data_IF_295670629944
#
_entry.id   IF_295670629944
#
_cell.length_a   1.000
_cell.length_b   1.000
_cell.length_c   1.000
_cell.angle_alpha   90.00
_cell.angle_beta   90.00
_cell.angle_gamma   90.00
#
_symmetry.space_group_name_H-M   'P 1'
#
loop_
_entity.id
_entity.type
_entity.pdbx_description
1 polymer ?
#
# COMPACT_ATOMS: atom_id res chain seq x y z
N UNK A 1 -19.51 -16.41 45.48
CA UNK A 1 -18.05 -15.39 45.90
C UNK A 1 -17.45 -15.59 44.12
N UNK A 2 -17.76 -14.54 43.35
CA UNK A 2 -16.95 -14.82 42.12
C UNK A 2 -15.60 -14.28 42.59
N UNK A 3 -14.90 -15.41 42.46
CA UNK A 3 -13.09 -15.10 42.25
C UNK A 3 -12.58 -14.20 41.10
N UNK A 4 -12.38 -13.09 41.42
CA UNK A 4 -11.56 -12.40 40.65
C UNK A 4 -10.34 -12.74 39.76
N UNK A 5 -10.72 -13.64 38.32
CA UNK A 5 -9.81 -14.08 37.75
C UNK A 5 -8.44 -12.96 37.64
N UNK A 6 -7.30 -13.52 37.49
CA UNK A 6 -5.88 -12.22 37.89
C UNK A 6 -5.86 -11.93 36.91
N UNK A 7 -5.79 -10.66 36.79
CA UNK A 7 -5.32 -9.46 36.08
C UNK A 7 -4.63 -9.85 34.36
N UNK A 8 -4.99 -10.33 33.66
CA UNK A 8 -4.60 -10.85 32.67
C UNK A 8 -3.54 -10.14 31.82
N UNK A 9 -2.34 -9.72 31.45
CA UNK A 9 -1.49 -9.04 31.07
C UNK A 9 -1.94 -8.43 29.78
N UNK A 10 -1.86 -7.00 29.27
CA UNK A 10 -3.04 -6.68 28.30
C UNK A 10 -2.12 -6.93 27.22
N UNK A 11 -2.71 -7.78 25.95
CA UNK A 11 -2.47 -8.03 24.76
C UNK A 11 -1.83 -6.65 24.07
N UNK A 12 0.04 -6.79 24.21
CA UNK A 12 0.21 -5.87 23.58
C UNK A 12 1.77 -6.98 22.83
N UNK A 13 2.02 -5.98 21.40
CA UNK A 13 3.19 -6.51 20.71
C UNK A 13 3.75 -5.41 20.02
N UNK A 14 5.25 -5.22 19.99
CA UNK A 14 6.01 -4.65 19.80
C UNK A 14 6.89 -4.68 18.31
N UNK A 15 6.84 -3.85 17.51
CA UNK A 15 7.34 -4.88 15.89
C UNK A 15 9.01 -4.02 15.80
N UNK A 16 9.33 -3.38 14.57
CA UNK A 16 10.66 -2.38 15.02
C UNK A 16 10.31 -0.93 14.04
N UNK A 17 8.65 -0.29 14.07
CA UNK A 17 8.55 0.99 14.07
C UNK A 17 7.08 1.30 14.46
N UNK A 18 6.60 -0.02 14.91
CA UNK A 18 5.47 0.11 15.68
C UNK A 18 5.04 -0.64 17.25
N UNK A 19 4.51 -0.19 18.27
CA UNK A 19 3.66 -0.73 19.10
C UNK A 19 2.26 -0.68 19.23
N UNK A 20 1.80 -2.23 18.97
CA UNK A 20 0.31 -2.03 19.41
C UNK A 20 0.03 -2.76 21.00
N UNK A 21 -1.04 -1.98 21.02
CA UNK A 21 -1.86 -2.24 22.40
C UNK A 21 -3.02 -1.99 22.61
N UNK A 22 -3.97 -2.41 23.55
CA UNK A 22 -5.62 -1.79 23.97
C UNK A 22 -5.27 -0.50 23.95
N UNK A 23 -6.73 0.06 23.57
CA UNK A 23 -6.72 1.74 23.78
C UNK A 23 -6.86 2.13 25.46
N UNK A 24 -6.62 2.82 25.88
CA UNK A 24 -6.70 3.87 26.80
C UNK A 24 -7.17 5.09 26.93
N UNK A 25 -7.51 5.54 27.74
CA UNK A 25 -7.51 7.22 28.21
C UNK A 25 -6.99 7.89 27.62
N UNK A 26 -5.34 7.98 27.80
CA UNK A 26 -4.54 8.58 27.16
C UNK A 26 -4.61 8.99 25.34
N UNK A 27 -5.34 7.96 24.51
CA UNK A 27 -5.24 7.88 23.26
C UNK A 27 -6.55 8.73 22.86
N UNK A 28 -7.32 9.58 23.62
CA UNK A 28 -8.12 10.12 23.42
C UNK A 28 -8.16 11.05 22.70
N UNK A 29 -7.50 12.01 22.82
CA UNK A 29 -7.27 12.91 22.56
C UNK A 29 -6.09 12.53 21.27
N UNK A 30 -5.30 11.96 20.99
CA UNK A 30 -4.64 11.36 19.71
C UNK A 30 -5.47 11.10 18.74
N UNK A 31 -6.44 10.37 19.19
CA UNK A 31 -7.38 9.44 18.10
C UNK A 31 -8.32 10.63 17.47
N UNK A 32 -8.72 11.59 18.33
CA UNK A 32 -9.66 12.89 18.23
C UNK A 32 -8.37 13.08 16.66
N UNK A 33 -7.48 13.92 17.17
CA UNK A 33 -6.16 14.40 16.14
C UNK A 33 -6.48 13.66 14.71
N UNK A 34 -5.69 12.19 14.90
CA UNK A 34 -5.66 11.74 14.21
C UNK A 34 -6.98 11.42 13.09
N UNK A 35 -8.24 10.84 13.45
CA UNK A 35 -8.78 10.56 12.30
C UNK A 35 -9.30 12.46 12.15
N UNK A 36 -9.56 13.46 12.47
CA UNK A 36 -9.85 14.65 12.47
C UNK A 36 -9.29 15.00 10.62
N UNK A 37 -7.62 14.60 11.20
CA UNK A 37 -6.56 14.84 9.93
C UNK A 37 -7.16 14.12 8.89
N UNK A 38 -7.27 12.82 9.00
CA UNK A 38 -7.48 12.04 7.95
C UNK A 38 -9.54 11.61 7.72
N UNK A 39 -9.96 12.62 8.02
CA UNK A 39 -11.33 12.72 7.54
C UNK A 39 -11.61 11.94 6.25
N UNK A 40 -11.08 13.55 5.62
CA UNK A 40 -10.98 13.53 3.80
C UNK A 40 -10.85 12.00 3.36
N UNK A 41 -9.54 11.28 3.51
CA UNK A 41 -9.70 9.88 2.99
C UNK A 41 -9.94 8.76 4.01
N UNK A 42 -11.00 8.52 4.87
CA UNK A 42 -11.30 7.88 5.31
C UNK A 42 -12.87 7.85 4.78
N UNK A 43 -13.82 9.20 5.27
CA UNK A 43 -14.76 9.14 4.48
C UNK A 43 -15.62 8.61 3.20
N UNK A 44 -14.61 8.45 2.66
CA UNK A 44 -15.18 7.47 0.96
C UNK A 44 -15.34 5.92 1.53
N UNK A 45 -15.41 5.57 2.42
CA UNK A 45 -15.47 4.25 2.99
C UNK A 45 -15.71 4.02 4.58
N UNK A 46 -15.62 4.86 4.86
CA UNK A 46 -16.23 4.49 6.67
C UNK A 46 -16.76 5.85 6.83
N UNK A 47 -17.31 6.35 8.44
CA UNK A 47 -18.03 7.32 9.46
C UNK A 47 -16.64 7.91 10.01
N UNK A 48 -15.51 8.65 9.68
CA UNK A 48 -14.72 9.28 10.54
C UNK A 48 -15.34 9.69 11.90
N UNK A 49 -15.52 9.31 13.00
CA UNK A 49 -15.61 10.18 14.29
C UNK A 49 -15.03 10.20 15.30
N UNK A 50 -14.07 11.40 15.10
CA UNK A 50 -13.27 12.19 16.21
C UNK A 50 -13.17 11.56 17.65
N UNK A 51 -14.60 11.43 18.23
CA UNK A 51 -14.93 11.49 19.69
C UNK A 51 -15.23 10.12 20.00
N UNK A 52 -14.91 8.58 19.40
CA UNK A 52 -15.72 7.71 19.45
C UNK A 52 -14.83 6.90 20.49
N UNK A 53 -13.73 7.58 20.49
CA UNK A 53 -12.90 6.46 21.39
C UNK A 53 -13.07 5.94 22.83
N UNK A 54 -14.15 7.23 23.82
CA UNK A 54 -14.41 6.61 25.08
C UNK A 54 -15.65 5.67 25.36
N UNK A 55 -16.37 5.84 23.77
CA UNK A 55 -17.31 4.53 23.65
C UNK A 55 -16.89 3.37 23.23
N UNK A 56 -15.66 3.45 22.51
CA UNK A 56 -14.66 1.92 22.31
C UNK A 56 -14.22 1.40 23.56
N UNK A 57 -13.76 2.74 24.73
CA UNK A 57 -13.66 1.86 26.01
C UNK A 57 -14.26 1.47 26.75
N UNK A 58 -15.46 2.27 26.85
CA UNK A 58 -16.57 1.39 27.59
C UNK A 58 -16.92 -0.15 27.21
N UNK A 59 -16.70 -0.07 25.93
CA UNK A 59 -17.18 -1.46 25.22
C UNK A 59 -16.38 -2.54 25.13
N UNK A 60 -15.04 -2.25 25.61
CA UNK A 60 -14.03 -3.69 25.29
C UNK A 60 -14.33 -4.45 26.49
N UNK A 61 -14.61 -6.04 25.59
CA UNK A 61 -15.04 -7.01 26.11
C UNK A 61 -14.04 -8.23 25.36
N UNK A 62 -14.85 -9.64 25.66
CA UNK A 62 -13.88 -10.85 25.19
C UNK A 62 -14.43 -10.76 23.29
N UNK A 63 -15.72 -10.20 23.31
CA UNK A 63 -16.17 -10.44 22.40
C UNK A 63 -15.63 -8.85 21.40
N UNK A 64 -15.17 -8.13 21.66
CA UNK A 64 -14.97 -7.00 21.65
C UNK A 64 -13.70 -6.71 21.24
N UNK A 65 -12.73 -6.14 21.16
CA UNK A 65 -11.28 -6.13 21.55
C UNK A 65 -11.05 -5.03 20.34
N UNK A 66 -10.44 -3.84 20.65
CA UNK A 66 -9.97 -2.94 20.04
C UNK A 66 -7.94 -2.89 20.34
N UNK A 67 -7.46 -2.59 19.34
CA UNK A 67 -5.68 -2.61 18.90
C UNK A 67 -5.07 -0.99 18.83
N UNK A 68 -4.60 -0.37 19.43
CA UNK A 68 -4.39 0.87 18.78
C UNK A 68 -2.76 0.62 18.40
N UNK A 69 -2.48 1.39 17.29
CA UNK A 69 -0.98 1.19 16.53
C UNK A 69 -0.24 2.26 16.51
N UNK A 70 0.91 2.30 17.72
CA UNK A 70 1.37 3.51 17.71
C UNK A 70 2.33 3.81 16.99
N UNK A 71 2.96 4.59 16.70
CA UNK A 71 4.16 4.78 16.10
C UNK A 71 5.78 4.87 16.95
N UNK A 72 7.01 4.12 17.06
CA UNK A 72 7.98 4.37 17.62
C UNK A 72 8.37 5.87 17.57
N UNK A 73 8.77 6.30 16.25
CA UNK A 73 9.00 7.76 15.82
C UNK A 73 8.17 8.56 15.87
N UNK A 74 7.49 9.10 16.51
CA UNK A 74 6.24 9.78 16.11
C UNK A 74 6.11 11.05 15.34
N UNK A 75 5.73 11.47 14.86
CA UNK A 75 5.43 12.46 13.69
C UNK A 75 3.99 13.30 13.53
N UNK A 76 3.68 14.55 13.47
CA UNK A 76 3.03 15.30 13.99
C UNK A 76 2.35 15.01 15.07
N UNK A 77 1.31 15.43 15.48
CA UNK A 77 0.42 15.52 17.23
C UNK A 77 -0.30 14.23 17.48
N UNK A 78 -0.10 13.27 16.63
CA UNK A 78 -0.92 12.16 17.33
C UNK A 78 -0.01 10.73 17.61
N UNK A 79 0.80 10.54 16.80
CA UNK A 79 2.15 9.24 16.95
C UNK A 79 0.78 8.12 16.49
N UNK A 80 -0.30 8.49 16.25
CA UNK A 80 -1.27 7.17 16.16
C UNK A 80 -1.23 6.58 14.79
N UNK A 81 -0.73 5.32 14.15
CA UNK A 81 -0.90 5.01 13.02
C UNK A 81 -2.28 4.33 12.09
N UNK A 82 -2.94 3.63 13.27
CA UNK A 82 -4.21 3.04 12.92
C UNK A 82 -4.76 2.46 14.56
N UNK A 83 -6.26 2.39 13.99
CA UNK A 83 -7.02 1.53 14.90
C UNK A 83 -7.44 0.13 14.16
N UNK A 84 -7.30 -0.77 14.99
CA UNK A 84 -7.70 -2.18 14.13
C UNK A 84 -8.76 -2.64 15.49
N UNK A 85 -9.84 -3.00 15.22
CA UNK A 85 -11.28 -3.60 15.84
C UNK A 85 -11.18 -5.57 15.80
N UNK A 86 -11.34 -6.09 16.37
CA UNK A 86 -11.49 -7.55 16.88
C UNK A 86 -13.08 -7.77 17.50
N UNK A 87 -14.08 -7.75 16.63
CA UNK A 87 -15.31 -7.67 16.83
C UNK A 87 -16.13 -8.77 16.50
N UNK A 88 -17.43 -9.19 17.29
CA UNK A 88 -18.28 -10.35 16.89
C UNK A 88 -17.44 -11.82 17.04
N UNK A 89 -16.29 -11.66 18.14
CA UNK A 89 -15.72 -12.81 18.56
C UNK A 89 -17.01 -13.44 19.07
N UNK A 90 -16.31 -15.19 18.17
CA UNK A 90 -17.08 -16.47 18.66
C UNK A 90 -16.52 -17.77 18.91
N UNK A 91 -16.70 -17.98 20.40
CA UNK A 91 -15.68 -19.03 20.83
C UNK A 91 -16.13 -20.45 20.34
N UNK A 92 -15.82 -21.59 20.79
CA UNK A 92 -16.15 -23.09 20.71
C UNK A 92 -15.52 -23.71 20.02
N UNK A 93 -16.84 -23.78 19.01
CA UNK A 93 -16.51 -24.67 17.68
C UNK A 93 -16.21 -23.37 16.37
N UNK A 94 -16.37 -22.29 16.63
CA UNK A 94 -16.39 -21.58 15.53
C UNK A 94 -15.19 -20.50 15.52
N UNK A 95 -14.53 -20.26 16.89
CA UNK A 95 -12.94 -19.32 16.91
C UNK A 95 -13.16 -18.61 16.15
N UNK A 96 -14.16 -17.70 15.70
CA UNK A 96 -13.97 -16.88 14.34
C UNK A 96 -14.28 -15.31 14.95
N UNK A 97 -13.84 -14.07 13.78
CA UNK A 97 -13.89 -12.81 14.99
C UNK A 97 -14.27 -11.94 12.74
N UNK A 98 -14.84 -11.12 13.22
CA UNK A 98 -14.99 -10.01 12.03
C UNK A 98 -13.40 -9.17 12.72
N UNK A 99 -12.96 -8.84 11.43
CA UNK A 99 -11.67 -7.52 11.57
C UNK A 99 -12.10 -6.28 10.61
N UNK A 100 -12.30 -4.93 11.53
CA UNK A 100 -12.67 -3.72 11.09
C UNK A 100 -11.18 -3.07 11.49
N UNK A 101 -10.42 -1.76 10.61
CA UNK A 101 -9.38 -1.31 11.20
C UNK A 101 -9.34 0.33 10.01
N UNK A 102 -8.89 1.02 10.49
CA UNK A 102 -8.67 2.50 9.84
C UNK A 102 -6.77 2.66 10.00
N UNK A 103 -6.68 3.56 9.00
CA UNK A 103 -5.15 4.28 9.14
C UNK A 103 -4.94 5.63 9.31
N UNK A 104 -4.45 5.76 9.68
CA UNK A 104 -4.45 7.46 9.93
C UNK A 104 -3.24 8.21 9.22
N UNK A 105 -3.30 9.48 8.82
CA UNK A 105 -2.66 10.31 8.28
C UNK A 105 -1.47 11.14 9.41
N UNK A 106 -0.18 11.42 9.13
CA UNK A 106 0.66 11.21 7.75
C UNK A 106 0.71 9.71 7.46
N UNK A 107 1.21 8.76 8.42
CA UNK A 107 1.32 7.51 8.72
C UNK A 107 1.33 6.23 7.69
N UNK A 108 0.07 6.81 6.61
CA UNK A 108 -0.56 6.01 5.52
C UNK A 108 0.12 5.88 4.48
N UNK A 109 -0.05 5.14 4.15
CA UNK A 109 1.38 4.30 2.96
C UNK A 109 2.72 4.22 3.33
N UNK A 110 2.92 4.10 4.51
CA UNK A 110 4.24 4.16 4.70
C UNK A 110 5.00 2.54 5.17
N UNK A 111 3.47 1.52 5.20
CA UNK A 111 4.06 0.72 5.55
C UNK A 111 4.18 -0.07 7.05
N UNK A 112 3.74 1.19 7.80
CA UNK A 112 3.51 1.33 9.38
C UNK A 112 2.46 0.73 10.05
N UNK A 113 1.42 0.79 9.49
CA UNK A 113 -0.30 -0.18 9.20
C UNK A 113 -0.11 -1.75 9.35
N UNK A 114 1.00 -1.79 8.06
CA UNK A 114 0.60 -3.31 7.79
C UNK A 114 1.63 -3.95 9.03
N UNK A 115 2.16 -3.43 9.30
CA UNK A 115 3.30 -3.77 10.35
C UNK A 115 2.50 -4.15 11.78
N UNK A 116 1.91 -3.26 12.27
CA UNK A 116 0.87 -3.24 13.36
C UNK A 116 -0.34 -4.12 12.94
N UNK A 117 -0.68 -4.36 12.06
CA UNK A 117 -2.28 -5.67 11.47
C UNK A 117 -1.32 -6.74 11.52
N UNK A 118 0.00 -6.64 11.49
CA UNK A 118 1.06 -8.16 11.13
C UNK A 118 0.76 -8.53 12.94
N UNK A 119 1.35 -7.33 13.87
CA UNK A 119 1.48 -7.71 15.10
C UNK A 119 -0.30 -8.08 15.90
N UNK A 120 -1.05 -7.27 15.26
CA UNK A 120 -2.36 -7.78 16.12
C UNK A 120 -2.30 -9.30 14.92
N UNK A 121 -2.68 -9.75 14.00
CA UNK A 121 -2.80 -10.86 14.00
C UNK A 121 -1.91 -11.84 14.78
N UNK A 122 -0.56 -12.14 14.86
CA UNK A 122 0.19 -12.44 16.01
C UNK A 122 -0.42 -13.00 17.11
N UNK A 123 -1.46 -11.61 17.52
CA UNK A 123 -1.93 -11.63 18.59
C UNK A 123 -3.26 -12.59 18.64
N UNK A 124 -3.89 -12.54 17.97
CA UNK A 124 -5.15 -13.27 17.26
C UNK A 124 -5.27 -14.22 17.38
N UNK A 125 -4.41 -14.91 16.70
CA UNK A 125 -4.37 -16.41 16.56
C UNK A 125 -2.91 -17.56 17.43
N UNK A 126 -2.18 -16.32 18.57
CA UNK A 126 -1.73 -16.96 19.55
C UNK A 126 -2.35 -17.86 20.40
N UNK A 127 -2.55 -18.97 20.60
CA UNK A 127 -3.23 -19.66 21.85
C UNK A 127 -3.06 -18.73 23.24
N UNK A 128 -4.26 -18.76 23.69
CA UNK A 128 -4.39 -17.96 25.21
C UNK A 128 -3.07 -18.90 26.09
N UNK A 129 -3.28 -18.59 26.93
CA UNK A 129 -3.09 -16.67 27.38
C UNK A 129 -2.57 -15.61 26.57
N UNK A 130 -2.10 -15.93 25.75
CA UNK A 130 -0.87 -15.35 25.02
C UNK A 130 -1.53 -14.47 24.06
N UNK A 131 -2.85 -14.94 23.56
CA UNK A 131 -3.26 -14.59 22.23
C UNK A 131 -4.51 -14.49 22.65
N UNK A 132 -5.54 -14.51 21.48
CA UNK A 132 -7.27 -14.79 21.85
C UNK A 132 -7.80 -15.89 21.04
N UNK A 133 -6.45 -16.79 20.90
CA UNK A 133 -6.89 -18.11 20.61
C UNK A 133 -7.50 -18.25 19.28
N UNK A 134 -8.24 -17.11 18.37
CA UNK A 134 -8.83 -17.51 16.90
C UNK A 134 -8.17 -18.77 16.33
N UNK A 135 -9.33 -19.29 15.39
CA UNK A 135 -8.85 -19.93 14.18
C UNK A 135 -9.25 -19.35 12.79
N UNK A 136 -10.02 -18.30 13.17
CA UNK A 136 -10.54 -17.50 11.79
C UNK A 136 -10.72 -16.46 11.94
N UNK A 137 -10.08 -15.35 11.06
CA UNK A 137 -10.52 -13.81 11.33
C UNK A 137 -11.16 -13.55 9.26
N UNK A 138 -12.25 -12.67 9.75
CA UNK A 138 -13.02 -12.05 8.43
C UNK A 138 -12.90 -10.87 8.62
N UNK A 139 -12.37 -9.69 7.08
CA UNK A 139 -12.33 -8.68 6.88
C UNK A 139 -13.38 -8.84 5.75
N UNK A 140 -14.55 -7.37 5.53
CA UNK A 140 -15.26 -7.72 4.41
C UNK A 140 -14.87 -5.81 4.42
N UNK A 141 -14.80 -6.08 3.59
CA UNK A 141 -14.57 -4.84 2.41
C UNK A 141 -15.38 -4.83 1.08
N UNK A 142 -15.74 -2.93 1.01
CA UNK A 142 -16.40 -2.85 -0.17
C UNK A 142 -15.56 -2.78 -1.40
N UNK A 143 -16.01 -3.37 -2.65
CA UNK A 143 -15.13 -3.56 -3.64
C UNK A 143 -14.80 -2.46 -4.57
N UNK A 144 -15.17 -1.35 -3.98
CA UNK A 144 -14.53 0.15 -4.67
C UNK A 144 -13.16 0.16 -3.89
N UNK A 145 -13.14 -0.15 -2.56
CA UNK A 145 -11.53 0.25 -1.48
C UNK A 145 -10.44 -0.71 -1.99
N UNK A 146 -9.95 -0.38 -3.21
CA UNK A 146 -8.90 -1.43 -3.61
C UNK A 146 -7.95 -1.25 -2.87
N UNK A 147 -7.77 0.00 -2.12
CA UNK A 147 -6.27 -0.12 -1.02
C UNK A 147 -6.67 -0.95 0.28
N UNK A 148 -7.82 -1.09 0.44
CA UNK A 148 -8.11 -1.95 1.48
C UNK A 148 -7.83 -3.58 1.19
N UNK A 149 -8.48 -3.85 -0.16
CA UNK A 149 -8.71 -5.27 -0.10
C UNK A 149 -6.89 -5.60 -0.66
N UNK A 150 -6.24 -4.52 -1.12
CA UNK A 150 -4.41 -4.98 -1.68
C UNK A 150 -3.69 -4.59 -0.13
N UNK A 151 -3.95 -4.22 0.63
CA UNK A 151 -3.04 -4.61 2.35
C UNK A 151 -3.87 -5.86 2.54
N UNK A 152 -4.80 -6.48 2.39
CA UNK A 152 -5.20 -8.08 3.18
C UNK A 152 -5.02 -8.93 1.99
N UNK A 153 -5.24 -9.38 1.31
CA UNK A 153 -4.39 -9.54 -0.19
C UNK A 153 -3.01 -9.79 0.21
N UNK A 154 -2.03 -8.73 0.84
CA UNK A 154 -0.46 -8.46 1.23
C UNK A 154 -0.13 -9.35 2.46
N UNK A 155 -1.00 -9.58 3.02
CA UNK A 155 -0.84 -10.03 4.20
C UNK A 155 -1.56 -11.60 3.96
N UNK A 156 -1.97 -12.29 3.03
CA UNK A 156 -1.82 -13.44 2.44
C UNK A 156 -4.06 -13.74 2.81
N UNK A 157 -4.90 -12.40 3.08
CA UNK A 157 -5.82 -13.14 3.19
C UNK A 157 -6.53 -13.84 1.89
N UNK A 158 -7.33 -14.64 2.00
CA UNK A 158 -7.98 -15.34 0.66
C UNK A 158 -9.52 -14.38 0.64
N UNK A 159 -9.76 -14.46 -0.60
CA UNK A 159 -11.17 -13.79 -0.95
C UNK A 159 -11.58 -15.37 -0.87
N UNK A 160 -12.70 -15.12 -0.19
CA UNK A 160 -13.87 -16.41 0.26
C UNK A 160 -15.21 -16.08 -0.49
N UNK A 161 -15.41 -15.07 -1.12
CA UNK A 161 -17.21 -14.53 -1.25
C UNK A 161 -17.29 -13.02 -1.47
N UNK A 162 -18.36 -12.64 -1.81
CA UNK A 162 -19.15 -11.45 -1.86
C UNK A 162 -20.53 -11.45 -0.99
N UNK A 163 -20.92 -10.67 -0.40
CA UNK A 163 -22.07 -10.14 0.45
C UNK A 163 -22.65 -8.91 -0.38
N UNK A 164 -24.07 -9.20 -1.00
CA UNK A 164 -24.20 -7.99 -1.66
C UNK A 164 -25.56 -7.19 -0.29
N UNK A 165 -25.52 -6.05 -0.60
CA UNK A 165 -25.88 -4.96 0.70
C UNK A 165 -25.80 -5.36 2.00
N UNK A 166 -24.73 -5.84 2.46
CA UNK A 166 -24.13 -6.03 3.74
C UNK A 166 -23.83 -5.13 5.23
N UNK A 167 -23.74 -3.84 4.59
CA UNK A 167 -23.83 -2.78 5.79
C UNK A 167 -24.53 -1.61 5.41
N UNK A 168 -25.14 -0.64 6.34
CA UNK A 168 -25.64 0.12 6.05
C UNK A 168 -25.39 1.58 5.93
N UNK A 169 -24.55 2.04 5.12
CA UNK A 169 -23.13 2.91 5.28
C UNK A 169 -23.33 4.28 4.32
N UNK A 170 -22.89 5.44 5.17
CA UNK A 170 -23.12 6.50 4.18
C UNK A 170 -22.02 6.90 2.80
N UNK A 171 -23.15 7.09 1.83
CA UNK A 171 -21.97 6.98 0.76
C UNK A 171 -21.34 8.68 0.74
N UNK A 172 -20.08 8.89 -0.26
CA UNK A 172 -19.40 9.94 -0.48
C UNK A 172 -20.75 11.16 -1.07
N UNK A 173 -21.64 11.12 -1.28
CA UNK A 173 -22.88 12.29 -1.45
C UNK A 173 -23.42 12.48 0.01
N UNK A 174 -23.10 11.71 1.26
CA UNK A 174 -23.66 11.78 2.81
C UNK A 174 -25.25 10.97 2.40
N UNK A 175 -25.72 10.34 1.63
CA UNK A 175 -26.73 8.97 1.66
C UNK A 175 -26.54 8.11 2.10
N UNK A 176 -27.21 7.68 3.09
CA UNK A 176 -27.04 6.17 3.83
C UNK A 176 -27.90 5.12 2.71
N UNK A 177 -26.70 4.31 2.43
CA UNK A 177 -27.58 2.67 1.58
C UNK A 177 -27.03 1.55 1.85
N UNK A 178 -28.00 0.38 1.25
CA UNK A 178 -27.03 -0.84 1.70
C UNK A 178 -25.98 -1.15 0.71
N UNK A 179 -24.30 -1.26 1.10
CA UNK A 179 -23.24 -1.14 0.60
C UNK A 179 -22.55 -2.88 0.13
N UNK A 180 -22.38 -3.46 -0.65
CA UNK A 180 -21.93 -4.46 -1.09
C UNK A 180 -20.27 -4.94 -0.38
N UNK A 181 -20.02 -5.62 -0.21
CA UNK A 181 -18.83 -6.10 0.36
C UNK A 181 -18.31 -7.47 -0.09
N UNK A 182 -16.77 -7.75 -0.15
CA UNK A 182 -16.20 -8.49 -0.37
C UNK A 182 -15.61 -9.13 1.00
N UNK A 183 -15.88 -10.39 1.19
CA UNK A 183 -15.17 -10.88 2.45
C UNK A 183 -13.54 -11.66 1.74
N UNK A 184 -13.00 -10.86 2.87
CA UNK A 184 -11.83 -11.84 2.81
C UNK A 184 -11.26 -12.47 4.72
N UNK A 185 -10.59 -13.57 4.21
CA UNK A 185 -10.19 -14.32 5.49
C UNK A 185 -8.97 -14.87 5.63
N UNK A 186 -8.87 -15.10 6.88
CA UNK A 186 -7.23 -15.71 7.24
C UNK A 186 -7.26 -16.51 8.32
N UNK A 187 -6.96 -17.99 8.08
CA UNK A 187 -7.02 -19.23 8.89
C UNK A 187 -5.56 -19.18 9.95
N UNK A 188 -6.16 -19.93 10.99
CA UNK A 188 -4.74 -19.84 11.79
C UNK A 188 -3.52 -20.44 11.68
N UNK A 189 -3.89 -21.57 10.57
CA UNK A 189 -3.29 -22.95 9.58
C UNK A 189 -2.40 -21.66 8.54
N UNK A 190 -2.73 -20.61 7.95
CA UNK A 190 -2.30 -20.22 6.91
C UNK A 190 -1.66 -19.00 7.68
N UNK A 191 -1.40 -18.58 8.65
CA UNK A 191 -0.97 -17.44 9.17
C UNK A 191 0.57 -17.82 10.22
N UNK A 192 1.67 -17.45 9.82
CA UNK A 192 1.66 -16.11 9.31
C UNK A 192 2.09 -16.83 7.66
N UNK A 193 0.82 -15.82 6.67
CA UNK A 193 1.50 -16.03 5.42
C UNK A 193 2.97 -15.60 4.76
N UNK A 194 3.08 -16.78 3.48
CA UNK A 194 4.11 -15.80 2.94
C UNK A 194 4.17 -14.84 2.34
N UNK A 195 4.92 -13.33 2.77
CA UNK A 195 4.01 -11.68 2.70
C UNK A 195 4.06 -12.60 1.10
N UNK A 196 3.02 -11.81 0.27
CA UNK A 196 2.47 -11.53 -1.10
C UNK A 196 4.18 -10.84 -1.56
N UNK A 197 4.78 -11.42 -2.37
CA UNK A 197 5.95 -10.42 -3.30
C UNK A 197 4.97 -9.55 -3.79
N UNK A 198 5.19 -8.39 -3.58
CA UNK A 198 4.78 -6.94 -4.25
C UNK A 198 5.51 -7.23 -5.14
N UNK A 199 4.59 -7.11 -6.28
CA UNK A 199 5.42 -6.99 -7.89
C UNK A 199 6.21 -6.17 -7.64
N UNK A 200 7.72 -6.37 -7.20
CA UNK A 200 8.36 -5.49 -7.38
C UNK A 200 8.25 -4.33 -8.33
N UNK A 201 8.14 -3.17 -7.88
CA UNK A 201 7.53 -2.05 -8.86
C UNK A 201 8.03 -2.61 -10.55
N UNK A 202 7.36 -2.81 -10.98
CA UNK A 202 7.95 -3.26 -12.47
C UNK A 202 8.69 -2.32 -12.48
N UNK A 203 10.09 -2.61 -13.19
CA UNK A 203 11.17 -1.31 -13.23
C UNK A 203 10.67 -1.84 -15.24
N UNK A 204 10.48 -0.28 -15.68
CA UNK A 204 10.16 -0.13 -16.63
C UNK A 204 11.25 0.20 -17.69
N UNK A 205 11.97 -0.17 -18.87
CA UNK A 205 12.91 0.77 -19.28
C UNK A 205 12.31 0.92 -20.40
N UNK A 206 12.95 1.60 -21.53
CA UNK A 206 12.69 2.04 -22.48
C UNK A 206 14.08 2.91 -23.51
N UNK A 207 14.28 2.82 -24.52
CA UNK A 207 15.81 3.50 -24.92
C UNK A 207 15.15 4.17 -26.23
N UNK A 208 15.65 5.57 -26.28
CA UNK A 208 15.33 6.44 -27.22
C UNK A 208 16.71 6.99 -28.00
N UNK A 209 16.75 6.57 -29.15
CA UNK A 209 17.87 6.64 -29.64
C UNK A 209 18.00 8.20 -30.39
N UNK A 210 19.01 9.17 -29.19
CA UNK A 210 19.25 10.25 -29.77
C UNK A 210 19.77 10.88 -31.01
N UNK A 211 18.73 11.86 -31.73
CA UNK A 211 18.79 12.66 -32.96
C UNK A 211 20.25 13.49 -32.76
N UNK A 212 21.45 13.13 -33.21
CA UNK A 212 22.83 14.13 -33.21
C UNK A 212 22.65 15.58 -32.08
N UNK A 213 23.68 15.93 -31.74
CA UNK A 213 23.51 17.48 -31.39
C UNK A 213 21.89 18.31 -32.66
N UNK A 214 21.32 18.93 -31.82
CA UNK A 214 20.52 20.10 -32.40
C UNK A 214 21.96 20.99 -32.60
N UNK A 215 21.91 21.36 -33.77
CA UNK A 215 22.53 22.29 -33.78
C UNK A 215 22.08 23.47 -33.38
N UNK A 216 22.79 24.00 -31.98
CA UNK A 216 22.43 25.19 -31.93
C UNK A 216 21.42 25.77 -32.34
N UNK A 217 20.20 25.91 -31.82
CA UNK A 217 18.97 26.88 -33.06
C UNK A 217 17.70 26.07 -33.31
N UNK A 218 17.29 25.14 -33.04
CA UNK A 218 15.88 24.84 -33.38
C UNK A 218 15.24 24.41 -31.55
N UNK A 219 14.82 25.65 -31.28
CA UNK A 219 14.07 25.76 -30.08
C UNK A 219 12.28 25.94 -30.40
N UNK A 220 11.51 24.69 -29.99
CA UNK A 220 10.61 24.81 -30.35
C UNK A 220 10.01 23.13 -29.86
N UNK A 221 10.57 22.24 -29.88
CA UNK A 221 9.86 21.00 -29.71
C UNK A 221 9.89 20.31 -28.92
N UNK A 222 9.17 19.03 -28.52
CA UNK A 222 8.90 18.08 -27.12
C UNK A 222 9.86 16.98 -28.09
N UNK A 223 10.72 16.64 -26.98
CA UNK A 223 11.41 15.43 -27.71
C UNK A 223 10.82 13.92 -27.61
N UNK A 224 10.68 12.99 -28.07
CA UNK A 224 9.66 11.98 -28.11
C UNK A 224 10.19 11.23 -26.88
N UNK A 225 11.38 11.28 -26.47
CA UNK A 225 12.48 10.59 -25.06
C UNK A 225 11.17 11.72 -23.97
N UNK A 226 11.51 12.93 -23.64
CA UNK A 226 10.76 13.90 -22.93
C UNK A 226 9.67 13.40 -22.51
N UNK A 227 8.53 13.17 -24.06
CA UNK A 227 7.08 12.93 -24.06
C UNK A 227 6.98 11.70 -23.73
N UNK A 228 7.77 10.97 -24.15
CA UNK A 228 7.51 9.40 -23.57
C UNK A 228 7.59 9.20 -22.03
N UNK A 229 8.63 9.74 -21.46
CA UNK A 229 8.69 9.48 -19.72
C UNK A 229 7.52 10.31 -19.09
N UNK A 230 7.25 11.35 -19.61
CA UNK A 230 6.16 12.07 -19.35
C UNK A 230 5.05 11.17 -19.11
N UNK A 231 4.57 10.65 -20.66
CA UNK A 231 3.30 9.47 -20.95
C UNK A 231 3.60 8.64 -19.55
N UNK A 232 4.93 8.01 -20.15
CA UNK A 232 4.81 6.34 -19.20
C UNK A 232 4.66 6.72 -17.18
N UNK A 233 5.15 8.19 -16.89
CA UNK A 233 5.32 8.51 -15.31
C UNK A 233 6.44 8.02 -15.11
N UNK A 234 7.77 8.36 -15.38
CA UNK A 234 8.90 7.49 -15.44
C UNK A 234 10.58 8.60 -15.37
N UNK A 235 11.22 8.61 -15.03
CA UNK A 235 12.33 9.67 -15.06
C UNK A 235 12.89 9.55 -16.12
N UNK A 236 13.34 10.31 -17.48
CA UNK A 236 14.22 10.57 -18.38
C UNK A 236 15.60 10.87 -17.88
N UNK A 237 16.50 10.17 -18.28
CA UNK A 237 17.47 10.03 -18.17
C UNK A 237 18.60 10.33 -19.88
N UNK A 238 18.67 11.62 -20.07
CA UNK A 238 18.91 12.15 -21.27
C UNK A 238 20.85 12.25 -21.23
N UNK A 239 21.54 12.11 -22.59
CA UNK A 239 23.18 12.17 -22.69
C UNK A 239 23.19 13.53 -23.27
N UNK A 240 22.41 14.30 -23.56
CA UNK A 240 22.22 16.17 -22.76
C UNK A 240 22.39 16.21 -21.94
N UNK A 241 21.73 15.72 -21.36
CA UNK A 241 21.73 16.11 -19.46
C UNK A 241 23.32 15.77 -18.69
N UNK A 242 23.28 14.23 -19.02
CA UNK A 242 24.26 13.94 -18.69
C UNK A 242 25.61 13.12 -19.50
N UNK A 243 26.83 13.95 -19.48
CA UNK A 243 27.56 13.56 -20.32
C UNK A 243 28.20 11.80 -20.51
N UNK A 244 28.15 11.37 -18.86
CA UNK A 244 28.28 10.31 -18.79
C UNK A 244 27.68 9.17 -19.00
N UNK A 245 27.92 8.14 -20.37
CA UNK A 245 26.91 6.86 -20.59
C UNK A 245 26.92 6.07 -19.27
N UNK A 246 27.93 5.78 -19.24
CA UNK A 246 27.85 4.96 -17.38
C UNK A 246 27.15 5.13 -16.48
N UNK A 247 26.89 6.77 -16.30
CA UNK A 247 25.93 7.62 -15.37
C UNK A 247 24.30 7.24 -15.43
N UNK A 248 24.35 7.41 -17.01
CA UNK A 248 22.85 7.00 -17.17
C UNK A 248 22.36 5.49 -16.43
N UNK A 249 23.24 4.70 -17.21
CA UNK A 249 22.98 3.20 -16.48
C UNK A 249 23.18 2.69 -15.13
N UNK A 250 23.94 3.94 -14.38
CA UNK A 250 23.72 3.60 -12.59
C UNK A 250 22.70 4.09 -12.67
N UNK A 251 22.29 5.83 -12.82
CA UNK A 251 21.10 6.68 -12.22
C UNK A 251 19.52 5.04 -12.69
N UNK A 252 20.06 4.69 -14.08
CA UNK A 252 18.66 3.98 -14.48
C UNK A 252 18.46 2.55 -13.67
N UNK A 253 19.66 1.89 -13.20
CA UNK A 253 20.01 0.79 -11.60
C UNK A 253 19.56 1.15 -10.79
N UNK A 254 19.71 2.66 -10.11
CA UNK A 254 18.57 2.76 -8.49
C UNK A 254 17.44 3.06 -9.10
N UNK A 255 16.95 3.29 -10.08
CA UNK A 255 15.66 4.03 -9.84
C UNK A 255 14.35 2.96 -10.02
N UNK A 256 13.59 3.17 -8.77
CA UNK A 256 12.45 1.93 -8.19
C UNK A 256 11.86 1.73 -9.14
N UNK A 257 11.56 2.70 -10.16
CA UNK A 257 10.35 2.71 -11.49
C UNK A 257 11.19 2.28 -12.87
N UNK A 258 12.04 2.80 -12.57
CA UNK A 258 13.48 2.77 -14.41
C UNK A 258 13.22 3.44 -14.31
N UNK A 259 13.53 3.93 -16.31
CA UNK A 259 13.36 5.46 -16.83
C UNK A 259 13.28 4.96 -18.37
N UNK A 260 12.95 6.20 -19.05
CA UNK A 260 13.30 6.66 -21.00
C UNK A 260 15.16 6.54 -20.58
N UNK A 261 15.84 6.17 -21.47
CA UNK A 261 16.90 6.73 -21.27
C UNK A 261 17.20 7.45 -23.15
N UNK A 262 17.95 8.19 -23.18
CA UNK A 262 17.90 8.98 -24.34
C UNK A 262 19.48 8.95 -24.72
N UNK A 263 19.99 8.20 -25.40
CA UNK A 263 21.53 8.05 -25.89
C UNK A 263 21.72 7.34 -26.81
N UNK A 264 23.31 7.84 -27.84
CA UNK A 264 23.36 7.50 -28.98
C UNK A 264 24.09 5.85 -28.95
N UNK A 265 24.06 5.53 -27.87
CA UNK A 265 24.97 3.69 -27.79
C UNK A 265 23.90 2.93 -28.77
N UNK A 266 24.61 1.80 -29.68
CA UNK A 266 24.19 0.98 -30.31
C UNK A 266 24.82 -0.21 -29.78
N UNK A 267 24.11 -2.01 -30.38
CA UNK A 267 25.13 -2.68 -30.25
C UNK A 267 24.90 -3.52 -29.00
N UNK A 268 26.30 -3.80 -29.04
CA UNK A 268 26.88 -4.74 -27.63
C UNK A 268 27.37 -3.45 -26.93
N UNK A 269 27.65 -2.27 -26.42
CA UNK A 269 27.65 -1.42 -25.67
C UNK A 269 26.54 -0.91 -25.11
N UNK A 270 25.31 -0.85 -25.51
CA UNK A 270 23.96 -0.27 -25.47
C UNK A 270 23.17 -1.78 -24.73
N UNK A 271 23.12 -2.99 -25.01
CA UNK A 271 22.90 -4.30 -24.52
C UNK A 271 23.91 -4.38 -22.92
N UNK A 272 25.04 -4.35 -22.72
CA UNK A 272 25.70 -4.08 -21.36
C UNK A 272 25.65 -3.18 -20.25
N UNK A 273 25.08 -1.73 -21.02
CA UNK A 273 24.98 -0.73 -20.18
C UNK A 273 23.20 -1.36 -19.57
N UNK A 274 22.07 -1.68 -20.41
CA UNK A 274 21.25 -1.85 -20.01
C UNK A 274 21.23 -3.30 -18.76
N UNK A 275 22.14 -4.39 -19.56
CA UNK A 275 22.26 -5.44 -18.40
C UNK A 275 22.69 -5.19 -16.91
N UNK A 276 24.07 -4.00 -16.97
CA UNK A 276 24.21 -3.70 -15.39
C UNK A 276 23.57 -2.77 -15.08
N UNK A 277 22.18 -2.22 -15.40
CA UNK A 277 21.57 -1.26 -15.01
C UNK A 277 20.51 -2.21 -14.46
N UNK A 278 20.39 -3.97 -14.62
CA UNK A 278 19.33 -5.04 -14.06
C UNK A 278 18.41 -5.31 -14.93
N UNK A 279 18.52 -5.05 -16.42
CA UNK A 279 17.28 -5.41 -17.44
C UNK A 279 18.05 -6.46 -18.63
N UNK A 280 17.03 -7.55 -18.89
CA UNK A 280 17.24 -8.49 -19.78
C UNK A 280 17.01 -7.19 -21.22
N UNK A 281 18.13 -7.25 -22.07
CA UNK A 281 18.33 -6.25 -23.36
C UNK A 281 17.31 -6.32 -24.08
N UNK A 282 17.33 -7.79 -24.42
CA UNK A 282 16.33 -8.21 -25.36
C UNK A 282 14.99 -7.65 -24.99
N UNK A 283 14.39 -8.16 -24.12
CA UNK A 283 13.30 -7.30 -23.39
C UNK A 283 12.91 -5.47 -23.44
N UNK A 284 13.80 -5.02 -23.76
CA UNK A 284 14.04 -3.67 -23.63
C UNK A 284 13.50 -2.86 -25.17
N UNK A 285 12.69 -2.31 -25.33
CA UNK A 285 12.60 -1.56 -26.54
C UNK A 285 13.44 -0.31 -26.99
N UNK A 286 14.24 -0.41 -28.25
CA UNK A 286 14.47 0.49 -28.58
C UNK A 286 13.97 1.55 -29.37
N UNK A 287 13.72 3.03 -29.41
CA UNK A 287 12.54 3.46 -30.25
C UNK A 287 13.72 4.46 -31.13
N UNK A 288 13.72 4.98 -32.00
CA UNK A 288 13.91 5.94 -32.99
C UNK A 288 13.59 7.22 -32.15
N UNK A 289 14.45 8.19 -32.41
CA UNK A 289 14.29 9.38 -31.57
C UNK A 289 13.47 10.41 -32.95
N UNK A 290 12.54 11.14 -31.84
CA UNK A 290 11.83 12.28 -32.68
C UNK A 290 11.54 12.90 -32.05
N UNK A 291 11.37 14.63 -32.69
CA UNK A 291 10.58 15.35 -32.49
C UNK A 291 9.28 15.89 -32.98
N UNK A 292 8.23 16.93 -32.22
CA UNK A 292 6.62 17.09 -32.34
C UNK A 292 6.01 15.78 -32.93
N UNK A 293 6.22 14.76 -31.89
CA UNK A 293 5.38 13.84 -32.19
C UNK A 293 4.26 13.77 -31.68
N UNK A 294 3.24 13.16 -32.47
CA UNK A 294 1.55 13.42 -31.74
C UNK A 294 1.34 12.69 -30.49
N UNK A 295 0.44 12.98 -29.83
CA UNK A 295 -0.02 12.74 -28.68
C UNK A 295 -0.70 11.40 -28.52
N UNK A 296 -1.11 10.91 -29.84
CA UNK A 296 -1.84 9.67 -30.13
C UNK A 296 -0.34 8.61 -30.42
N UNK A 297 1.01 9.08 -31.23
CA UNK A 297 1.66 8.29 -31.48
C UNK A 297 2.83 7.54 -29.89
N UNK A 298 2.57 9.16 -29.36
CA UNK A 298 3.65 8.95 -27.53
C UNK A 298 2.59 7.75 -26.86
N UNK A 299 1.28 8.05 -26.87
CA UNK A 299 0.40 6.97 -26.35
C UNK A 299 0.54 5.52 -27.00
N UNK A 300 0.60 5.17 -28.01
CA UNK A 300 0.95 4.00 -28.94
C UNK A 300 2.14 3.56 -28.56
N UNK A 301 3.88 4.59 -28.28
CA UNK A 301 4.94 4.08 -28.27
C UNK A 301 4.61 3.44 -26.62
N UNK A 302 4.04 3.99 -25.55
CA UNK A 302 3.87 3.88 -23.77
C UNK A 302 3.07 2.73 -23.45
N UNK A 303 2.32 2.77 -24.38
CA UNK A 303 1.60 1.23 -24.24
C UNK A 303 2.52 0.14 -24.70
N UNK A 304 3.17 0.00 -26.06
CA UNK A 304 3.97 -0.92 -26.13
C UNK A 304 5.59 -1.19 -25.35
N UNK A 305 5.99 -0.22 -24.47
CA UNK A 305 6.44 -0.02 -24.05
C UNK A 305 6.08 -0.79 -22.58
N UNK A 306 4.92 -0.72 -21.96
CA UNK A 306 4.04 -1.18 -20.68
C UNK A 306 4.43 -3.04 -21.39
N UNK A 307 3.88 -2.99 -22.66
CA UNK A 307 3.51 -4.42 -22.82
C UNK A 307 4.75 -5.12 -22.99
N UNK A 308 5.85 -4.91 -23.32
CA UNK A 308 7.15 -5.65 -23.59
C UNK A 308 7.84 -5.53 -21.62
N UNK A 309 7.28 -5.24 -20.55
CA UNK A 309 7.80 -5.25 -19.21
C UNK A 309 6.18 -6.15 -18.34
N UNK A 310 4.87 -6.34 -19.56
CA UNK A 310 3.82 -7.13 -18.88
C UNK A 310 3.94 -8.78 -18.73
#
# INVERSE_FOLDING_TARGET
>A
MSESAPDEPPLTAAGERVEVRPPSSADIEPYAAAVTLSERRLADFAMPNPHNLPVVLDNQSPTYRTFMVHALDAEGSHGLVGRINVANVVEGAFRSATVGYDSYDPYAGRGLFVEGLRLTLDLVFADQPHGMGLHRVEANIQPANHRSAGLVRSLGFVHEGFSRDFLHLPGVDGRRDWRDHDRFTMLSTDWPAAPYRPHGHRRIACVVSGSGPAAYGAYGGTSLASALAAELGIPLYSSSIVESTATLFELLRVSPVGGVVECRLTGTELRMGLARAGFEPSGVPVLEGATDVSRREVVRHALAVRAAHA
#
